data_IF_769678144267
#
_entry.id   IF_769678144267
#
_cell.length_a   1.000
_cell.length_b   1.000
_cell.length_c   1.000
_cell.angle_alpha   90.00
_cell.angle_beta   90.00
_cell.angle_gamma   90.00
#
_symmetry.space_group_name_H-M   'P 1'
#
loop_
_entity.id
_entity.type
_entity.pdbx_description
1 polymer ?
#
# COMPACT_ATOMS: atom_id res chain seq x y z
N UNK A 1 -6.62 -23.46 10.32
CA UNK A 1 -5.77 -23.45 11.45
C UNK A 1 -5.98 -23.46 12.42
N UNK A 2 -6.02 -24.15 13.90
CA UNK A 2 -6.60 -23.63 14.75
C UNK A 2 -5.36 -22.23 15.42
N UNK A 3 -5.43 -21.19 16.04
CA UNK A 3 -4.60 -20.09 16.63
C UNK A 3 -5.35 -20.06 17.97
N UNK A 4 -4.57 -19.64 19.28
CA UNK A 4 -4.55 -19.62 20.06
C UNK A 4 -4.74 -18.19 20.83
N UNK A 5 -6.07 -17.56 20.90
CA UNK A 5 -6.22 -16.03 21.15
C UNK A 5 -6.12 -15.49 22.50
N UNK A 6 -5.66 -14.58 23.22
CA UNK A 6 -5.33 -13.40 22.48
C UNK A 6 -3.42 -14.07 21.83
N UNK A 7 -3.30 -13.50 20.78
CA UNK A 7 -1.66 -13.99 19.88
C UNK A 7 -1.01 -13.35 21.32
N UNK A 8 0.42 -13.99 21.77
CA UNK A 8 0.99 -12.71 22.81
C UNK A 8 2.45 -12.78 21.62
N UNK A 9 2.54 -13.29 20.77
CA UNK A 9 3.86 -13.45 20.12
C UNK A 9 3.79 -13.52 18.24
N UNK A 10 3.14 -12.37 18.09
CA UNK A 10 3.08 -12.33 16.25
C UNK A 10 4.63 -11.86 15.70
N UNK A 11 4.91 -12.68 14.67
CA UNK A 11 5.86 -12.07 13.59
C UNK A 11 5.01 -11.51 12.39
N UNK A 12 5.70 -10.26 12.27
CA UNK A 12 5.47 -9.81 11.10
C UNK A 12 6.22 -10.04 9.56
N UNK A 13 5.48 -11.04 8.67
CA UNK A 13 5.88 -11.46 7.71
C UNK A 13 6.35 -9.64 6.84
N UNK A 14 5.27 -8.45 6.64
CA UNK A 14 5.36 -7.66 5.86
C UNK A 14 5.86 -6.74 6.88
N UNK A 15 6.83 -6.15 7.47
CA UNK A 15 6.97 -5.39 8.77
C UNK A 15 5.66 -3.95 8.74
N UNK A 16 5.29 -3.51 7.45
CA UNK A 16 4.47 -2.72 6.90
C UNK A 16 3.31 -2.97 7.89
N UNK A 17 2.27 -4.01 8.03
CA UNK A 17 1.43 -4.22 8.71
C UNK A 17 1.65 -4.19 9.69
N UNK A 18 2.13 -3.27 10.49
CA UNK A 18 2.35 -3.00 11.65
C UNK A 18 0.88 -1.66 11.83
N UNK A 19 0.67 -1.10 10.52
CA UNK A 19 -0.30 0.09 10.24
C UNK A 19 -1.27 -1.10 10.58
N UNK A 20 -1.98 -2.19 9.83
CA UNK A 20 -3.08 -3.07 10.25
C UNK A 20 -2.84 -3.25 11.30
N UNK A 21 -2.36 -3.86 12.42
CA UNK A 21 -2.03 -4.21 13.48
C UNK A 21 -2.84 -2.72 14.79
N UNK A 22 -2.19 -2.15 14.13
CA UNK A 22 -2.27 -0.57 15.11
C UNK A 22 -4.10 -0.41 15.04
N UNK A 23 -4.43 -0.11 13.56
CA UNK A 23 -6.13 0.12 13.20
C UNK A 23 -6.52 -1.35 14.02
N UNK A 24 -6.32 -2.24 14.12
CA UNK A 24 -7.19 -3.39 14.19
C UNK A 24 -7.16 -3.73 16.07
N UNK A 25 -6.11 -3.43 16.84
CA UNK A 25 -5.45 -3.81 18.07
C UNK A 25 -5.48 -2.55 18.97
N UNK A 26 -4.63 -1.54 18.69
CA UNK A 26 -3.93 -0.43 18.75
C UNK A 26 -2.77 -0.91 19.65
N UNK A 27 -1.88 0.54 19.71
CA UNK A 27 -0.47 0.64 19.87
C UNK A 27 0.04 -0.29 20.97
N UNK A 28 -0.99 0.01 22.16
CA UNK A 28 -1.37 -1.34 23.42
C UNK A 28 -0.64 -2.80 22.96
N UNK A 29 -1.29 -3.30 22.17
CA UNK A 29 -0.75 -4.56 21.34
C UNK A 29 0.70 -5.17 20.84
N UNK A 30 1.68 -3.88 20.67
CA UNK A 30 2.75 -4.17 19.64
C UNK A 30 3.87 -4.51 20.70
N UNK A 31 3.08 -4.87 22.04
CA UNK A 31 4.48 -5.51 23.04
C UNK A 31 3.71 -6.87 22.90
N UNK A 32 2.67 -7.40 21.72
CA UNK A 32 2.74 -8.70 21.58
C UNK A 32 3.23 -9.07 20.49
N UNK A 33 3.95 -8.07 19.81
CA UNK A 33 5.00 -8.77 18.42
C UNK A 33 6.34 -9.20 18.82
N UNK A 34 6.70 -10.35 18.45
CA UNK A 34 7.72 -11.38 18.16
C UNK A 34 9.16 -10.72 17.48
N UNK A 35 9.08 -10.16 16.05
CA UNK A 35 9.49 -9.52 15.36
C UNK A 35 9.30 -9.13 14.13
N UNK A 36 9.75 -8.94 13.09
CA UNK A 36 9.13 -8.58 11.84
C UNK A 36 9.82 -8.63 10.83
N UNK A 37 10.08 -8.26 9.51
CA UNK A 37 10.79 -8.49 8.60
C UNK A 37 11.73 -7.00 8.49
N UNK A 38 12.51 -6.82 7.65
CA UNK A 38 13.09 -5.40 7.23
C UNK A 38 12.42 -4.33 5.69
N UNK A 39 11.23 -5.06 5.58
CA UNK A 39 10.48 -4.55 4.90
C UNK A 39 9.99 -2.95 5.03
N UNK A 40 10.04 -2.26 6.12
CA UNK A 40 9.63 -1.27 6.25
C UNK A 40 10.52 -0.46 6.31
N UNK A 41 11.99 -0.57 6.93
CA UNK A 41 13.41 0.34 6.40
C UNK A 41 13.51 0.00 4.69
N UNK A 42 13.54 -1.11 3.92
CA UNK A 42 13.25 -0.71 2.02
C UNK A 42 12.52 -0.56 1.61
N UNK A 43 11.23 -0.29 2.05
CA UNK A 43 9.64 0.12 1.41
C UNK A 43 9.40 0.86 1.84
N UNK A 44 9.43 1.24 3.09
CA UNK A 44 8.67 2.38 3.77
C UNK A 44 9.24 3.01 5.19
N UNK A 45 10.51 3.86 4.75
CA UNK A 45 11.23 4.32 5.94
C UNK A 45 10.35 5.77 6.31
N UNK A 46 9.73 6.08 6.10
CA UNK A 46 8.56 6.80 6.35
C UNK A 46 8.03 6.89 7.33
N UNK A 47 6.99 5.58 7.13
CA UNK A 47 6.38 4.89 7.82
C UNK A 47 6.99 4.15 9.63
N UNK A 48 8.52 3.88 9.37
CA UNK A 48 9.26 3.43 10.24
C UNK A 48 9.62 4.76 10.90
N UNK A 49 9.99 5.81 10.27
CA UNK A 49 10.09 6.63 11.29
C UNK A 49 9.14 7.15 12.30
N UNK A 50 7.88 7.08 12.01
CA UNK A 50 6.83 7.70 12.37
C UNK A 50 6.46 6.62 13.35
N UNK A 51 6.24 5.33 13.24
CA UNK A 51 6.23 4.27 14.29
C UNK A 51 7.60 4.09 15.45
N UNK A 52 8.70 4.60 15.02
CA UNK A 52 9.38 4.56 16.07
C UNK A 52 9.45 5.96 16.53
N UNK A 53 8.93 6.93 16.15
CA UNK A 53 8.86 8.34 17.08
C UNK A 53 7.25 7.63 17.99
N UNK A 54 6.44 7.13 17.59
CA UNK A 54 5.11 7.53 18.33
C UNK A 54 5.02 6.29 19.31
N UNK A 55 5.96 5.17 19.14
CA UNK A 55 6.63 3.95 19.94
C UNK A 55 7.78 3.67 20.07
N UNK A 56 8.82 3.98 20.42
CA UNK A 56 10.30 3.69 20.86
C UNK A 56 10.81 2.22 20.91
N UNK A 57 9.78 1.36 21.67
CA UNK A 57 10.37 0.49 22.31
C UNK A 57 10.01 -0.50 20.71
N UNK A 58 9.65 -0.17 19.63
CA UNK A 58 9.49 -0.91 18.39
C UNK A 58 10.87 -0.75 18.44
N UNK A 59 11.87 -0.26 18.59
CA UNK A 59 13.38 -0.06 17.85
C UNK A 59 13.89 -1.67 18.55
N UNK A 60 13.66 -2.03 19.50
CA UNK A 60 14.08 -3.54 20.19
C UNK A 60 13.15 -4.83 19.44
N UNK A 61 12.57 -4.69 18.56
CA UNK A 61 12.08 -5.64 17.89
C UNK A 61 13.35 -6.51 17.46
N UNK A 62 13.12 -7.82 17.12
CA UNK A 62 14.16 -8.34 16.09
C UNK A 62 13.75 -8.32 14.79
N UNK A 63 14.45 -7.88 14.07
CA UNK A 63 14.39 -7.54 12.48
C UNK A 63 15.26 -8.83 11.75
N UNK A 64 13.91 -9.73 11.02
CA UNK A 64 14.73 -11.01 10.69
C UNK A 64 14.59 -9.94 8.67
N UNK A 65 15.90 -10.24 8.24
CA UNK A 65 16.31 -9.83 6.96
C UNK A 65 14.88 -11.19 6.05
N UNK A 66 14.85 -10.52 5.00
CA UNK A 66 14.31 -11.58 3.90
C UNK A 66 15.56 -12.06 2.82
N UNK A 67 15.42 -13.23 2.52
CA UNK A 67 16.40 -13.77 1.37
C UNK A 67 16.11 -13.08 0.54
N UNK A 68 17.15 -13.21 -0.67
CA UNK A 68 17.47 -12.58 -1.99
C UNK A 68 16.13 -13.20 -2.69
N UNK A 69 15.29 -14.13 -2.34
CA UNK A 69 14.10 -14.89 -2.73
C UNK A 69 13.01 -14.43 -2.17
N UNK A 70 13.03 -13.29 -0.96
CA UNK A 70 11.90 -12.91 -0.54
C UNK A 70 11.52 -14.08 0.25
N UNK A 71 12.16 -15.26 0.69
CA UNK A 71 11.96 -15.74 2.26
C UNK A 71 12.65 -15.70 3.62
N UNK A 72 11.98 -16.48 4.43
CA UNK A 72 12.93 -16.29 5.61
C UNK A 72 12.91 -18.01 5.74
N UNK A 73 14.44 -17.98 6.56
CA UNK A 73 14.97 -19.52 7.14
C UNK A 73 13.86 -19.63 8.47
N UNK A 74 12.94 -21.19 8.11
CA UNK A 74 12.59 -21.56 9.26
C UNK A 74 13.14 -21.84 11.02
N UNK A 75 14.27 -21.67 10.24
CA UNK A 75 15.14 -21.55 11.91
C UNK A 75 15.28 -19.99 12.89
N UNK A 76 15.28 -18.74 11.98
CA UNK A 76 15.09 -17.76 12.01
C UNK A 76 14.02 -17.43 12.85
N UNK A 77 13.10 -17.88 11.83
CA UNK A 77 11.54 -17.31 12.96
C UNK A 77 11.29 -18.66 13.95
N UNK A 78 11.68 -19.77 13.67
CA UNK A 78 11.54 -20.42 15.02
C UNK A 78 12.38 -20.41 16.40
N UNK A 79 13.45 -19.57 16.03
CA UNK A 79 14.32 -18.73 17.51
C UNK A 79 13.55 -17.60 18.15
N UNK A 80 12.67 -16.71 17.43
CA UNK A 80 11.61 -15.89 17.75
C UNK A 80 9.90 -17.00 18.24
N UNK A 81 10.11 -17.83 18.40
CA UNK A 81 9.06 -18.42 19.12
C UNK A 81 7.61 -17.65 18.98
N UNK A 82 7.11 -17.25 17.49
CA UNK A 82 5.60 -16.81 17.51
C UNK A 82 4.63 -17.48 17.93
N UNK A 83 3.47 -17.23 18.48
CA UNK A 83 2.36 -17.98 18.42
C UNK A 83 2.02 -18.08 17.02
N UNK A 84 2.16 -17.06 16.11
CA UNK A 84 1.45 -17.13 14.56
C UNK A 84 2.31 -16.17 13.57
N UNK A 85 2.55 -16.66 12.62
CA UNK A 85 3.30 -15.72 11.54
C UNK A 85 1.75 -14.92 10.87
N UNK A 86 2.01 -13.30 10.51
CA UNK A 86 1.33 -12.40 9.96
C UNK A 86 1.74 -12.16 8.20
N UNK A 87 0.85 -12.73 7.44
CA UNK A 87 1.79 -12.46 5.75
C UNK A 87 0.91 -12.15 4.64
N UNK A 88 0.80 -12.01 3.43
CA UNK A 88 0.50 -11.33 2.46
C UNK A 88 -0.03 -12.45 2.02
N UNK A 89 -1.82 -12.69 1.62
CA UNK A 89 -1.93 -13.79 0.11
C UNK A 89 -1.02 -14.12 -0.83
N UNK A 90 -0.70 -12.46 -1.11
CA UNK A 90 0.12 -12.48 -2.95
C UNK A 90 1.46 -13.46 -2.34
N UNK A 91 2.09 -13.64 -1.06
CA UNK A 91 3.08 -14.61 -0.79
C UNK A 91 2.74 -16.26 -0.59
N UNK A 92 1.66 -16.48 -0.90
CA UNK A 92 0.66 -17.84 -0.60
C UNK A 92 1.96 -19.01 -1.62
N UNK A 93 1.93 -18.43 -2.71
CA UNK A 93 2.47 -19.66 -4.22
C UNK A 93 3.98 -19.40 -3.52
N UNK A 94 4.52 -18.83 -3.44
CA UNK A 94 6.38 -18.65 -2.74
C UNK A 94 6.49 -19.53 -1.68
N UNK A 95 5.48 -19.64 -0.52
CA UNK A 95 5.74 -19.91 0.63
C UNK A 95 5.72 -21.74 0.36
N UNK A 96 4.80 -21.92 -0.78
CA UNK A 96 4.56 -23.35 -0.83
C UNK A 96 5.63 -23.58 -2.12
N UNK A 97 6.27 -22.93 -2.72
CA UNK A 97 7.05 -23.73 -3.37
C UNK A 97 8.74 -23.68 -3.11
N UNK A 98 8.64 -22.94 -1.81
CA UNK A 98 10.11 -22.74 -1.14
C UNK A 98 9.97 -23.80 0.01
N UNK A 99 8.80 -24.67 0.28
CA UNK A 99 8.83 -25.71 1.82
C UNK A 99 8.57 -24.49 2.59
N UNK A 100 8.60 -23.67 2.92
CA UNK A 100 7.85 -22.68 4.13
C UNK A 100 6.96 -22.97 5.08
N UNK A 101 5.78 -22.88 4.19
CA UNK A 101 4.49 -23.26 4.69
C UNK A 101 4.55 -24.53 5.54
N UNK A 102 4.98 -25.64 4.81
CA UNK A 102 5.21 -26.95 5.74
C UNK A 102 5.89 -27.14 6.75
N UNK A 103 6.91 -26.50 6.69
CA UNK A 103 7.92 -26.66 7.91
C UNK A 103 7.31 -25.82 9.15
N UNK A 104 6.59 -24.81 8.47
CA UNK A 104 6.00 -23.43 9.66
C UNK A 104 5.06 -24.85 10.26
N UNK A 105 3.86 -25.23 9.51
CA UNK A 105 2.63 -26.17 9.91
C UNK A 105 3.33 -27.35 10.39
N UNK A 106 4.70 -27.68 10.28
CA UNK A 106 4.84 -29.00 11.04
C UNK A 106 5.29 -28.47 12.50
N UNK A 107 6.46 -27.11 12.45
CA UNK A 107 6.41 -26.72 13.59
C UNK A 107 5.47 -26.36 15.02
N UNK A 108 4.11 -26.18 14.46
CA UNK A 108 2.95 -26.31 14.93
C UNK A 108 2.44 -24.30 15.41
N UNK A 109 3.40 -23.21 13.78
CA UNK A 109 3.40 -22.19 13.77
C UNK A 109 2.21 -21.89 12.39
N UNK A 110 0.81 -21.07 13.28
CA UNK A 110 -0.10 -21.50 11.95
C UNK A 110 0.35 -19.96 11.01
N UNK A 111 -0.08 -19.63 9.77
CA UNK A 111 0.78 -19.22 9.21
C UNK A 111 -1.09 -18.06 8.68
N UNK A 112 -1.56 -16.86 9.11
CA UNK A 112 -2.31 -15.99 8.91
C UNK A 112 -2.30 -15.20 7.43
N UNK A 113 -2.86 -15.41 7.02
CA UNK A 113 -2.96 -14.56 5.54
C UNK A 113 -3.94 -13.52 5.09
N UNK A 114 -3.58 -12.39 5.05
CA UNK A 114 -4.17 -11.19 4.77
C UNK A 114 -3.88 -10.33 3.45
N UNK A 115 -5.12 -10.11 2.72
CA UNK A 115 -4.98 -9.09 1.59
C UNK A 115 -5.65 -7.76 1.77
N UNK A 116 -4.53 -7.03 1.06
CA UNK A 116 -5.07 -5.72 0.79
C UNK A 116 -4.80 -5.13 -0.86
N UNK A 117 -4.45 -5.87 -1.67
CA UNK A 117 -4.11 -5.93 -2.75
C UNK A 117 -5.05 -6.54 -3.88
N UNK A 118 -6.10 -7.07 -3.57
CA UNK A 118 -6.90 -7.72 -4.22
C UNK A 118 -8.20 -8.40 -3.73
N UNK A 119 -9.52 -7.56 -4.30
CA UNK A 119 -10.90 -7.59 -4.30
C UNK A 119 -10.69 -6.79 -2.74
N UNK A 120 -10.05 -5.16 -2.93
CA UNK A 120 -9.86 -4.45 -2.16
C UNK A 120 -10.72 -4.13 -1.21
N UNK A 121 -12.20 -4.27 -1.70
CA UNK A 121 -13.28 -4.00 -0.95
C UNK A 121 -14.19 -4.65 0.26
N UNK A 122 -13.78 -6.15 -0.56
CA UNK A 122 -14.22 -6.80 0.71
C UNK A 122 -12.92 -7.29 1.09
N UNK A 123 -11.20 -7.78 0.74
CA UNK A 123 -10.71 -8.44 1.33
C UNK A 123 -10.15 -7.04 2.89
N UNK A 124 -10.38 -6.01 2.43
CA UNK A 124 -9.19 -5.15 3.76
C UNK A 124 -9.85 -5.07 4.74
N UNK A 125 -11.44 -4.88 4.97
CA UNK A 125 -12.11 -4.69 6.11
C UNK A 125 -12.22 -6.60 7.21
N UNK A 126 -12.39 -7.37 5.76
CA UNK A 126 -11.88 -9.07 6.55
C UNK A 126 -10.46 -9.23 7.10
N UNK A 127 -9.57 -8.26 6.32
CA UNK A 127 -8.01 -8.94 7.10
C UNK A 127 -7.98 -8.21 8.58
N UNK A 128 -8.73 -6.56 8.36
CA UNK A 128 -8.63 -6.11 9.71
C UNK A 128 -9.35 -6.78 11.03
N UNK A 129 -10.34 -7.37 10.23
CA UNK A 129 -11.20 -8.11 10.95
C UNK A 129 -10.82 -9.24 11.64
N UNK A 130 -10.10 -10.10 10.76
CA UNK A 130 -9.09 -11.18 11.16
C UNK A 130 -8.14 -10.62 12.12
N UNK A 131 -7.12 -9.26 11.84
CA UNK A 131 -6.14 -9.15 12.85
C UNK A 131 -6.62 -8.91 14.32
N UNK A 132 -7.91 -8.66 14.42
CA UNK A 132 -9.18 -7.85 15.73
C UNK A 132 -9.50 -8.88 16.64
N UNK A 133 -9.40 -10.25 15.55
CA UNK A 133 -9.71 -11.97 16.27
C UNK A 133 -8.36 -12.60 16.83
N UNK A 134 -7.57 -12.40 16.14
CA UNK A 134 -6.21 -12.46 17.04
C UNK A 134 -5.87 -11.92 18.12
N UNK A 135 -6.11 -10.54 18.12
CA UNK A 135 -5.69 -9.82 19.54
C UNK A 135 -6.92 -9.52 20.59
N UNK A 136 -8.20 -10.08 20.13
CA UNK A 136 -9.57 -10.09 20.86
C UNK A 136 -10.05 -8.46 20.95
N UNK A 137 -10.20 -7.95 19.83
CA UNK A 137 -10.45 -6.55 19.89
C UNK A 137 -11.58 -6.48 18.73
N UNK A 138 -11.97 -7.50 18.50
CA UNK A 138 -12.84 -7.45 17.13
C UNK A 138 -14.02 -6.07 17.35
N UNK A 139 -14.23 -5.71 17.81
CA UNK A 139 -15.09 -3.93 18.77
C UNK A 139 -14.23 -2.87 17.64
N UNK A 140 -13.03 -2.86 17.57
CA UNK A 140 -12.45 -2.16 16.72
C UNK A 140 -12.16 -2.15 15.66
N UNK A 141 -11.77 -3.38 15.52
CA UNK A 141 -12.00 -3.71 14.03
C UNK A 141 -13.27 -3.70 13.15
N UNK A 142 -14.26 -3.84 13.91
CA UNK A 142 -15.83 -3.39 13.52
C UNK A 142 -16.11 -1.95 13.12
N UNK A 143 -15.63 -1.56 14.09
CA UNK A 143 -15.60 0.27 14.04
C UNK A 143 -14.90 0.63 12.46
N UNK A 144 -13.29 -0.17 12.16
CA UNK A 144 -12.79 0.37 10.97
C UNK A 144 -13.83 -0.18 9.97
N UNK A 145 -14.24 -1.41 10.00
CA UNK A 145 -14.74 -2.15 8.89
C UNK A 145 -16.08 -1.32 8.37
N UNK A 146 -16.91 -0.85 9.60
CA UNK A 146 -17.93 0.04 9.17
C UNK A 146 -17.39 1.38 8.51
N UNK A 147 -16.47 1.86 9.01
CA UNK A 147 -16.26 3.44 8.64
C UNK A 147 -15.24 3.06 7.39
N UNK A 148 -14.62 1.96 6.48
CA UNK A 148 -14.59 1.79 4.99
C UNK A 148 -15.54 1.30 4.53
N UNK A 149 -16.69 0.68 4.84
CA UNK A 149 -17.58 0.75 4.06
C UNK A 149 -18.88 2.01 4.06
N UNK A 150 -18.98 2.59 4.98
CA UNK A 150 -19.29 4.16 4.38
C UNK A 150 -18.61 4.79 3.60
N UNK A 151 -17.57 4.83 3.60
CA UNK A 151 -16.44 5.70 2.75
C UNK A 151 -16.91 5.29 1.55
N UNK A 152 -16.74 3.52 0.98
CA UNK A 152 -16.89 3.17 0.00
C UNK A 152 -18.29 3.19 -0.79
N UNK A 153 -18.86 3.47 0.26
CA UNK A 153 -20.70 3.72 -0.40
C UNK A 153 -20.72 5.02 -0.78
N UNK A 154 -20.55 5.97 0.15
CA UNK A 154 -20.56 7.52 -0.13
C UNK A 154 -19.30 7.53 -1.67
N UNK A 155 -18.62 7.02 -1.78
CA UNK A 155 -17.59 7.19 -3.05
C UNK A 155 -18.32 6.84 -4.29
N UNK A 156 -19.13 5.93 -4.14
CA UNK A 156 -19.56 4.87 -4.91
C UNK A 156 -21.00 5.32 -5.49
N UNK A 157 -21.61 6.49 -4.55
CA UNK A 157 -22.86 6.76 -5.00
C UNK A 157 -22.48 8.35 -5.50
N UNK A 158 -21.28 8.89 -5.94
CA UNK A 158 -20.85 10.05 -6.16
C UNK A 158 -20.55 9.99 -7.84
N UNK A 159 -20.12 8.53 -7.85
CA UNK A 159 -19.07 8.47 -9.42
C UNK A 159 -20.22 8.56 -10.46
N UNK A 160 -19.61 9.45 -11.91
CA UNK A 160 -20.40 9.25 -12.96
C UNK A 160 -20.27 7.98 -13.86
N UNK A 161 -20.94 7.91 -14.77
CA UNK A 161 -21.23 6.73 -15.33
C UNK A 161 -20.07 6.33 -16.26
N UNK A 162 -19.98 8.09 -16.89
CA UNK A 162 -18.51 8.35 -17.43
C UNK A 162 -17.27 7.69 -16.90
N UNK A 163 -16.62 7.01 -17.61
CA UNK A 163 -15.10 6.83 -16.92
C UNK A 163 -13.95 7.60 -17.80
N UNK A 164 -13.42 7.89 -17.36
CA UNK A 164 -11.61 8.32 -18.09
C UNK A 164 -11.20 7.38 -18.30
N UNK A 165 -10.01 7.58 -19.25
CA UNK A 165 -9.06 6.66 -19.49
C UNK A 165 -7.90 6.57 -19.03
N UNK A 166 -7.49 6.26 -17.87
CA UNK A 166 -5.86 5.65 -16.84
C UNK A 166 -5.01 5.00 -17.92
N UNK A 167 -4.35 5.62 -16.87
CA UNK A 167 -2.37 4.57 -17.22
C UNK A 167 -1.97 4.84 -15.57
N UNK A 168 -1.65 3.77 -14.83
CA UNK A 168 -0.74 3.89 -14.08
C UNK A 168 0.05 3.07 -13.75
N UNK A 169 1.50 3.83 -13.73
CA UNK A 169 3.07 3.47 -13.61
C UNK A 169 3.44 3.15 -11.88
N UNK A 170 3.79 1.97 -11.57
CA UNK A 170 4.10 1.60 -10.66
C UNK A 170 5.57 2.17 -10.61
N UNK A 171 5.75 2.24 -9.32
CA UNK A 171 7.42 2.30 -8.81
C UNK A 171 8.28 3.61 -9.80
N UNK A 172 7.06 4.23 -10.30
CA UNK A 172 8.07 5.43 -11.07
C UNK A 172 9.24 5.80 -10.69
N UNK A 173 10.07 5.59 -11.76
CA UNK A 173 11.92 6.39 -11.23
C UNK A 173 12.25 5.79 -10.21
N UNK A 174 11.79 4.18 -9.33
CA UNK A 174 12.42 3.68 -8.67
C UNK A 174 13.75 3.32 -9.46
N UNK A 175 14.12 2.71 -10.32
CA UNK A 175 15.52 2.39 -11.14
C UNK A 175 15.96 3.44 -12.20
N UNK A 176 15.80 5.02 -11.55
CA UNK A 176 16.17 5.85 -12.59
C UNK A 176 15.15 6.19 -13.52
N UNK A 177 15.85 6.88 -14.52
CA UNK A 177 15.07 6.83 -16.05
C UNK A 177 14.06 5.63 -16.48
N UNK A 178 14.30 4.83 -16.14
CA UNK A 178 13.67 3.57 -16.75
C UNK A 178 12.07 3.28 -16.86
N UNK A 179 11.28 2.97 -17.47
CA UNK A 179 9.95 3.29 -17.78
C UNK A 179 9.75 2.04 -18.99
N UNK A 180 8.39 1.95 -18.76
CA UNK A 180 7.79 2.23 -17.35
C UNK A 180 6.71 0.68 -17.23
N UNK A 181 6.41 0.46 -15.75
CA UNK A 181 5.75 -0.27 -15.48
C UNK A 181 4.48 -0.39 -14.99
N UNK A 182 3.21 -0.87 -15.62
CA UNK A 182 2.48 -0.47 -15.45
C UNK A 182 1.37 -1.73 -14.19
N UNK A 183 0.57 -1.02 -14.08
CA UNK A 183 -0.68 -1.62 -13.47
C UNK A 183 -1.57 -2.50 -13.81
N UNK A 184 -2.08 -3.98 -13.99
CA UNK A 184 -2.94 -4.42 -14.09
C UNK A 184 -4.14 -4.35 -13.40
N UNK A 185 -4.86 -5.42 -13.46
CA UNK A 185 -5.94 -5.30 -12.37
C UNK A 185 -6.18 -4.89 -10.85
N UNK A 186 -4.75 -5.21 -10.18
CA UNK A 186 -4.52 -5.05 -8.72
C UNK A 186 -3.76 -4.35 -8.57
N UNK A 187 -3.89 -3.83 -6.75
CA UNK A 187 -3.13 -2.91 -6.75
C UNK A 187 -3.66 -1.80 -6.77
N UNK A 188 -2.72 -0.50 -7.29
CA UNK A 188 -3.87 0.45 -7.96
C UNK A 188 -4.22 0.66 -9.22
N UNK A 189 -4.13 -0.74 -9.99
CA UNK A 189 -5.22 -0.99 -11.14
C UNK A 189 -6.56 -1.36 -10.51
N UNK A 190 -6.98 -1.77 -9.51
CA UNK A 190 -8.02 -1.61 -9.06
C UNK A 190 -8.66 -0.54 -8.15
N UNK A 191 -7.35 0.06 -7.35
CA UNK A 191 -7.62 1.39 -6.96
C UNK A 191 -8.48 2.33 -7.91
N UNK A 192 -7.65 2.35 -9.31
CA UNK A 192 -8.26 3.06 -10.52
C UNK A 192 -9.70 3.04 -10.86
N UNK A 193 -10.03 1.39 -10.89
CA UNK A 193 -11.51 1.32 -11.34
C UNK A 193 -12.38 1.34 -9.68
N UNK A 194 -11.83 1.41 -8.90
CA UNK A 194 -12.93 1.98 -7.42
C UNK A 194 -13.38 3.04 -7.53
N UNK A 195 -12.12 4.21 -8.15
CA UNK A 195 -12.50 5.21 -8.80
C UNK A 195 -12.89 5.19 -9.52
N UNK A 196 -13.21 4.96 -9.85
CA UNK A 196 -14.47 5.52 -11.63
C UNK A 196 -13.21 5.58 -12.53
N UNK A 197 -12.03 5.52 -12.74
CA UNK A 197 -11.03 5.22 -13.85
C UNK A 197 -11.06 4.05 -14.57
N UNK A 198 -11.06 4.16 -15.79
CA UNK A 198 -10.83 3.05 -16.78
C UNK A 198 -9.40 2.36 -16.83
N UNK A 199 -8.69 1.83 -16.13
CA UNK A 199 -7.56 0.98 -16.83
C UNK A 199 -7.47 0.41 -17.98
N UNK A 200 -6.64 0.95 -18.69
CA UNK A 200 -6.62 0.44 -20.11
C UNK A 200 -5.97 -0.82 -20.60
N UNK A 201 -4.99 -0.46 -19.47
CA UNK A 201 -4.11 -2.29 -19.53
C UNK A 201 -4.64 -3.33 -18.49
N UNK A 202 -5.76 -3.07 -18.20
CA UNK A 202 -6.33 -4.13 -16.90
C UNK A 202 -6.73 -5.46 -17.35
N UNK A 203 -7.00 -5.77 -18.93
CA UNK A 203 -7.22 -6.99 -19.44
C UNK A 203 -6.23 -7.32 -20.28
N UNK A 204 -5.29 -6.49 -20.45
CA UNK A 204 -4.14 -7.30 -20.93
C UNK A 204 -2.96 -7.54 -20.55
N UNK A 205 -2.83 -7.17 -19.35
CA UNK A 205 -1.53 -7.21 -18.79
C UNK A 205 -2.02 -8.02 -17.45
N UNK A 206 -0.91 -9.11 -17.52
CA UNK A 206 -0.60 -10.23 -15.74
C UNK A 206 -1.27 -8.86 -14.81
N UNK A 207 -2.09 -9.45 -13.65
CA UNK A 207 -3.16 -8.66 -12.75
C UNK A 207 -2.11 -7.85 -11.69
N UNK A 208 -1.12 -8.08 -11.44
CA UNK A 208 0.28 -7.43 -10.84
C UNK A 208 0.89 -6.48 -11.99
N UNK A 209 0.92 -6.66 -13.08
CA UNK A 209 1.25 -5.27 -14.02
C UNK A 209 2.72 -6.21 -14.95
N UNK A 210 3.01 -4.82 -15.54
CA UNK A 210 3.93 -6.07 -16.05
C UNK A 210 5.28 -4.57 -16.91
N UNK A 211 6.26 -4.63 -17.27
CA UNK A 211 6.84 -3.67 -18.22
C UNK A 211 6.21 -3.36 -19.55
N UNK A 212 6.22 -2.05 -19.76
CA UNK A 212 5.68 -1.61 -21.12
C UNK A 212 6.33 -0.86 -21.46
N UNK A 213 6.83 -1.25 -23.10
CA UNK A 213 7.68 0.16 -24.19
C UNK A 213 6.69 1.76 -24.13
N UNK A 214 7.29 2.65 -23.95
CA UNK A 214 7.19 3.97 -24.18
C UNK A 214 6.73 4.70 -25.33
N UNK A 215 6.59 3.25 -26.13
CA UNK A 215 5.67 3.58 -27.75
C UNK A 215 4.28 2.60 -27.52
N UNK A 216 4.21 2.12 -26.59
CA UNK A 216 2.79 1.68 -26.13
C UNK A 216 2.25 2.40 -25.45
N UNK A 217 2.68 3.01 -24.19
CA UNK A 217 1.93 3.99 -23.53
C UNK A 217 1.60 5.07 -24.56
N UNK A 218 2.42 6.15 -25.30
CA UNK A 218 2.06 6.98 -26.66
C UNK A 218 0.58 6.51 -27.58
N UNK A 219 0.75 5.40 -27.55
CA UNK A 219 0.01 4.52 -28.75
C UNK A 219 -1.56 4.91 -27.82
N UNK A 220 -1.73 4.26 -26.71
CA UNK A 220 -2.50 4.30 -25.05
C UNK A 220 -3.13 5.67 -25.16
N UNK A 221 -2.13 6.53 -24.93
CA UNK A 221 -2.38 8.17 -24.59
C UNK A 221 -3.68 8.29 -23.73
N UNK A 222 -3.50 7.98 -22.59
CA UNK A 222 -4.81 7.95 -21.11
C UNK A 222 -4.99 9.48 -21.54
N UNK A 223 -6.38 9.71 -20.78
CA UNK A 223 -6.50 10.57 -20.55
C UNK A 223 -5.99 11.02 -19.11
N UNK A 224 -5.41 10.52 -18.08
CA UNK A 224 -4.75 10.81 -16.76
C UNK A 224 -3.46 10.17 -16.89
N UNK A 225 -2.78 10.37 -16.34
CA UNK A 225 -1.68 9.72 -15.68
C UNK A 225 -1.06 9.23 -14.62
N UNK A 226 -1.22 8.18 -13.86
CA UNK A 226 -0.96 8.28 -12.57
C UNK A 226 0.54 7.25 -12.46
N UNK A 227 1.34 8.28 -11.42
CA UNK A 227 2.86 7.73 -11.00
C UNK A 227 2.65 7.24 -9.46
N UNK A 228 3.01 6.51 -9.38
CA UNK A 228 3.16 5.43 -7.62
C UNK A 228 4.87 5.99 -7.10
N UNK A 229 4.96 6.67 -5.88
CA UNK A 229 6.13 6.69 -5.73
C UNK A 229 6.21 6.77 -4.05
N UNK A 230 7.58 6.50 -3.28
CA UNK A 230 7.61 6.85 -1.81
C UNK A 230 9.19 6.62 -1.90
N UNK A 231 9.76 7.22 -0.71
CA UNK A 231 10.99 7.74 0.00
C UNK A 231 11.82 6.08 -0.32
N UNK A 232 12.78 5.84 -1.75
CA UNK A 232 13.15 4.26 -1.81
C UNK A 232 14.78 4.34 -2.40
N UNK A 233 15.25 5.93 -1.68
CA UNK A 233 16.49 6.11 -1.44
C UNK A 233 17.71 4.98 -0.37
N UNK A 234 17.15 4.54 0.45
CA UNK A 234 17.41 3.79 0.87
C UNK A 234 17.64 2.56 -0.02
N UNK A 235 16.55 2.15 -0.50
CA UNK A 235 16.53 0.79 -1.19
C UNK A 235 17.50 0.74 -2.89
N UNK A 236 17.18 1.79 -3.15
CA UNK A 236 18.32 2.09 -4.91
C UNK A 236 18.46 3.51 -4.49
N UNK A 237 19.82 3.80 -4.28
CA UNK A 237 20.35 5.37 -4.05
C UNK A 237 20.00 6.40 -5.58
N UNK A 238 20.09 5.27 -6.36
CA UNK A 238 19.68 6.05 -7.74
C UNK A 238 17.89 6.38 -8.46
N UNK A 239 17.40 6.22 -7.34
CA UNK A 239 16.07 6.73 -6.69
C UNK A 239 16.03 8.26 -7.36
N UNK A 240 14.60 7.72 -8.40
CA UNK A 240 14.33 9.17 -8.87
C UNK A 240 12.76 9.48 -8.37
N UNK A 241 12.72 8.46 -7.94
CA UNK A 241 11.22 8.37 -7.84
C UNK A 241 10.21 9.42 -6.72
N UNK A 242 8.95 9.86 -7.06
CA UNK A 242 8.48 11.10 -6.26
C UNK A 242 8.29 10.53 -5.13
N UNK A 243 8.98 11.12 -3.95
CA UNK A 243 8.99 11.41 -2.75
C UNK A 243 7.90 11.49 -1.82
N UNK A 244 7.43 10.15 -1.32
CA UNK A 244 5.85 10.57 -1.00
C UNK A 244 5.83 9.87 0.30
N UNK A 245 4.65 10.58 1.14
CA UNK A 245 4.63 9.19 2.43
C UNK A 245 4.66 10.59 3.82
N UNK A 246 4.53 9.39 4.65
CA UNK A 246 4.61 10.81 6.38
C UNK A 246 6.01 11.57 6.62
N UNK A 247 5.68 12.49 6.98
CA UNK A 247 6.41 13.82 6.94
C UNK A 247 7.09 14.26 5.70
N UNK A 248 6.61 13.94 4.49
CA UNK A 248 7.37 14.40 3.21
C UNK A 248 7.09 15.35 2.75
N UNK A 249 7.70 16.70 2.62
CA UNK A 249 7.05 17.51 1.76
C UNK A 249 6.71 17.69 0.69
N UNK A 250 5.77 18.77 -0.01
CA UNK A 250 5.04 18.94 -0.75
C UNK A 250 6.17 19.30 -2.23
N UNK A 251 6.69 20.53 -2.02
CA UNK A 251 7.42 21.36 -2.70
C UNK A 251 8.57 20.15 -3.80
N UNK A 252 9.05 19.26 -2.76
CA UNK A 252 10.28 18.48 -3.42
C UNK A 252 9.50 17.55 -4.28
N UNK A 253 8.20 16.79 -4.17
CA UNK A 253 7.55 16.35 -4.66
C UNK A 253 6.75 16.46 -6.00
N UNK A 254 6.44 17.32 -6.07
CA UNK A 254 6.27 18.49 -7.53
C UNK A 254 7.02 18.39 -8.35
N UNK A 255 8.08 18.81 -7.82
CA UNK A 255 9.80 18.82 -8.73
C UNK A 255 10.13 17.89 -9.25
N UNK A 256 10.02 16.36 -8.32
CA UNK A 256 10.54 15.27 -8.71
C UNK A 256 8.91 14.81 -9.94
N UNK A 257 8.00 15.17 -9.28
CA UNK A 257 6.61 14.30 -10.93
C UNK A 257 6.86 15.36 -11.67
N UNK A 258 7.39 16.28 -12.00
CA UNK A 258 7.80 17.10 -12.83
C UNK A 258 8.79 16.59 -14.42
N UNK A 259 9.94 15.95 -13.44
CA UNK A 259 11.28 15.67 -13.61
C UNK A 259 10.65 14.54 -14.59
N UNK A 260 10.15 13.59 -13.86
CA UNK A 260 9.66 12.04 -14.64
C UNK A 260 8.78 12.48 -15.71
N UNK A 261 8.01 13.76 -15.72
CA UNK A 261 7.52 13.01 -16.86
C UNK A 261 7.94 13.82 -17.89
N UNK A 262 9.08 14.22 -18.10
CA UNK A 262 10.02 15.23 -18.82
C UNK A 262 11.05 14.06 -19.21
N UNK A 263 10.75 12.48 -19.20
CA UNK A 263 11.17 11.18 -19.77
C UNK A 263 11.08 11.41 -21.09
N UNK A 264 11.94 10.97 -21.92
CA UNK A 264 11.63 10.78 -23.29
C UNK A 264 10.22 10.29 -23.49
N UNK A 265 9.49 10.63 -24.73
CA UNK A 265 8.32 10.61 -25.03
C UNK A 265 6.94 10.97 -24.34
N UNK A 266 6.74 10.81 -23.35
CA UNK A 266 6.20 11.20 -22.17
C UNK A 266 5.32 12.73 -22.24
N UNK A 267 6.17 13.47 -22.11
CA UNK A 267 5.41 15.23 -22.70
C UNK A 267 4.70 15.37 -23.80
N UNK A 268 4.44 14.43 -24.30
CA UNK A 268 3.67 14.24 -25.57
C UNK A 268 1.92 13.67 -25.08
N UNK A 269 1.94 13.00 -24.28
CA UNK A 269 0.79 12.51 -23.52
C UNK A 269 -0.10 13.72 -23.34
N UNK A 270 -1.29 13.36 -23.84
CA UNK A 270 -2.38 14.18 -23.45
C UNK A 270 -2.63 14.59 -22.38
N UNK A 271 -2.78 13.63 -21.00
CA UNK A 271 -2.21 13.62 -20.06
C UNK A 271 -1.43 14.93 -19.41
N UNK A 272 -0.45 14.61 -19.62
CA UNK A 272 0.48 15.97 -19.42
C UNK A 272 0.42 17.13 -19.83
N UNK A 273 0.29 17.15 -21.22
CA UNK A 273 -0.36 18.74 -22.13
C UNK A 273 -1.42 19.15 -21.41
N UNK A 274 -2.52 18.63 -20.61
CA UNK A 274 -3.77 18.95 -19.95
C UNK A 274 -3.51 18.67 -18.49
N UNK A 275 -2.30 18.63 -17.73
CA UNK A 275 -2.29 18.90 -16.56
C UNK A 275 -2.31 17.41 -15.72
N UNK A 276 -3.66 16.52 -16.50
CA UNK A 276 -3.85 15.57 -16.09
C UNK A 276 -2.90 14.28 -15.54
N UNK A 277 -1.83 14.93 -14.37
CA UNK A 277 -1.40 13.92 -14.11
C UNK A 277 -0.60 13.61 -12.09
N UNK A 278 -0.77 12.86 -12.06
CA UNK A 278 -0.69 12.82 -10.07
C UNK A 278 0.20 11.63 -10.06
N UNK A 279 1.10 11.61 -8.73
CA UNK A 279 1.76 11.01 -8.45
C UNK A 279 1.09 11.15 -6.62
N UNK A 280 0.95 9.12 -6.65
CA UNK A 280 0.33 8.99 -5.48
C UNK A 280 1.33 8.08 -4.60
N UNK A 281 0.99 8.04 -3.13
CA UNK A 281 1.47 7.19 -1.93
C UNK A 281 2.07 5.60 -2.49
N UNK A 282 2.78 4.88 -2.42
CA UNK A 282 2.94 3.84 -3.27
C UNK A 282 2.27 2.97 -1.89
N UNK A 283 2.71 2.66 -1.32
CA UNK A 283 2.34 2.09 -0.27
C UNK A 283 0.62 1.66 -0.09
N UNK A 284 -0.11 2.55 -0.35
CA UNK A 284 -1.31 2.47 -0.53
C UNK A 284 -2.24 1.33 -0.82
N UNK A 285 -1.07 0.82 -2.03
CA UNK A 285 -1.82 -0.47 -2.40
C UNK A 285 -1.73 -1.88 -1.65
N UNK A 286 -1.24 -1.73 -0.56
CA UNK A 286 -0.73 -3.17 0.29
C UNK A 286 -1.41 -2.50 1.66
N UNK A 287 -2.33 -2.04 1.91
CA UNK A 287 -2.50 -0.79 3.24
C UNK A 287 -4.34 -0.94 3.59
N UNK A 288 -4.53 -1.13 4.76
CA UNK A 288 -5.89 -0.47 5.45
C UNK A 288 -6.09 0.42 4.79
N UNK A 289 -5.71 1.90 4.37
CA UNK A 289 -5.34 3.16 4.21
C UNK A 289 -5.90 3.27 2.28
N UNK A 290 -6.45 2.36 2.10
CA UNK A 290 -6.45 1.95 0.44
C UNK A 290 -7.64 3.02 -0.20
N UNK A 291 -8.17 2.79 1.12
CA UNK A 291 -9.61 3.68 0.72
C UNK A 291 -9.11 5.57 0.12
N UNK A 292 -8.34 6.04 0.81
CA UNK A 292 -8.08 7.65 0.67
C UNK A 292 -7.58 7.54 -0.66
N UNK A 293 -6.18 7.26 -1.06
CA UNK A 293 -5.78 6.18 -2.40
C UNK A 293 -7.04 6.35 -3.38
N UNK A 294 -8.40 5.64 -3.38
CA UNK A 294 -9.39 5.68 -3.71
C UNK A 294 -9.78 6.84 -3.93
N UNK A 295 -10.41 7.51 -2.74
CA UNK A 295 -11.01 9.09 -2.75
C UNK A 295 -10.05 9.70 -3.70
N UNK A 296 -8.73 10.27 -3.12
CA UNK A 296 -7.71 11.14 -3.98
C UNK A 296 -8.01 10.99 -5.13
N UNK A 297 -8.05 9.75 -5.85
CA UNK A 297 -8.20 9.20 -7.30
C UNK A 297 -9.41 9.75 -7.86
N UNK A 298 -10.55 9.36 -7.29
CA UNK A 298 -11.76 9.98 -7.70
C UNK A 298 -11.85 11.19 -7.84
N UNK A 299 -11.45 12.08 -6.75
CA UNK A 299 -11.16 13.34 -7.00
C UNK A 299 -10.63 14.39 -7.86
N UNK A 300 -9.40 13.22 -8.17
CA UNK A 300 -8.72 13.63 -9.46
C UNK A 300 -8.79 13.38 -10.81
N UNK A 301 -10.17 12.24 -10.59
CA UNK A 301 -10.88 11.69 -11.79
C UNK A 301 -11.61 12.80 -12.23
N UNK A 302 -12.56 12.95 -11.01
CA UNK A 302 -13.88 13.77 -11.44
C UNK A 302 -14.47 15.24 -10.47
N UNK A 303 -12.93 16.00 -10.53
CA UNK A 303 -13.10 17.02 -9.47
C UNK A 303 -14.68 17.88 -9.11
N UNK A 304 -15.14 17.37 -10.34
CA UNK A 304 -16.72 18.38 -10.17
C UNK A 304 -17.62 17.59 -9.20
N UNK A 305 -17.56 16.34 -9.29
CA UNK A 305 -17.90 14.74 -8.34
C UNK A 305 -18.08 15.49 -7.24
N UNK A 306 -16.26 15.52 -7.09
CA UNK A 306 -15.68 15.43 -5.71
C UNK A 306 -15.28 17.11 -5.35
N UNK A 307 -15.78 18.06 -5.78
CA UNK A 307 -15.37 19.08 -5.44
C UNK A 307 -15.41 19.55 -3.81
N UNK A 308 -15.89 18.75 -3.00
CA UNK A 308 -16.17 19.00 -1.63
C UNK A 308 -14.88 18.25 -0.47
N UNK A 309 -14.47 17.19 -1.28
CA UNK A 309 -14.06 15.93 -0.66
C UNK A 309 -12.61 16.96 -0.55
N UNK A 310 -12.41 16.04 0.59
CA UNK A 310 -10.68 16.53 0.86
C UNK A 310 -10.13 14.89 1.99
N UNK A 311 -9.87 14.39 0.96
CA UNK A 311 -9.40 12.87 1.31
C UNK A 311 -8.18 13.15 2.19
N UNK A 312 -6.91 14.28 2.64
CA UNK A 312 -6.00 14.40 3.03
C UNK A 312 -6.32 14.62 5.11
N UNK A 313 -7.37 15.46 5.11
CA UNK A 313 -8.02 16.16 6.25
C UNK A 313 -8.52 15.02 6.55
N UNK A 314 -9.45 14.29 5.87
CA UNK A 314 -9.75 12.93 6.41
C UNK A 314 -9.32 11.58 6.71
N UNK A 315 -7.76 11.42 6.01
CA UNK A 315 -6.78 10.66 6.26
C UNK A 315 -6.51 11.35 7.58
N UNK A 316 -5.91 12.80 7.71
CA UNK A 316 -5.57 13.24 9.15
C UNK A 316 -6.42 13.03 10.47
N UNK A 317 -7.99 13.05 9.86
CA UNK A 317 -9.11 12.64 11.44
C UNK A 317 -8.99 11.18 11.31
N UNK A 318 -8.61 10.23 10.80
CA UNK A 318 -8.69 8.88 10.66
C UNK A 318 -7.80 7.86 11.32
N UNK A 319 -6.25 9.01 11.36
CA UNK A 319 -5.13 8.84 12.03
C UNK A 319 -5.37 8.69 13.75
N UNK A 320 -6.40 10.51 14.00
CA UNK A 320 -6.15 10.60 15.26
C UNK A 320 -6.97 9.72 16.00
N UNK A 321 -8.12 8.91 15.48
CA UNK A 321 -8.95 7.93 15.78
C UNK A 321 -8.05 6.55 15.62
N UNK A 322 -8.03 6.23 15.04
CA UNK A 322 -7.05 4.40 14.68
C UNK A 322 -6.05 4.18 14.89
N UNK A 323 -4.83 5.35 15.23
CA UNK A 323 -3.78 4.85 14.65
C UNK A 323 -2.56 5.71 15.81
N UNK A 324 -1.58 5.30 16.11
CA UNK A 324 -0.58 5.47 17.24
C UNK A 324 0.65 6.79 16.07
N UNK A 325 0.08 7.25 14.84
CA UNK A 325 0.98 7.92 14.32
C UNK A 325 -0.08 8.91 13.94
N UNK A 326 0.96 9.81 13.35
CA UNK A 326 0.07 11.15 12.98
C UNK A 326 0.17 10.83 11.45
N UNK A 327 -1.04 11.48 10.51
CA UNK A 327 -1.58 11.19 9.37
C UNK A 327 -0.86 12.63 8.62
N UNK A 328 0.54 13.23 9.30
CA UNK A 328 1.03 14.26 8.26
C UNK A 328 2.14 13.77 7.66
N UNK A 329 1.86 14.83 6.35
CA UNK A 329 2.81 14.18 5.45
C UNK A 329 2.13 14.82 3.96
N UNK A 330 2.77 14.21 2.53
CA UNK A 330 2.50 14.50 1.14
C UNK A 330 1.90 13.26 1.09
N UNK A 331 0.79 12.55 0.57
CA UNK A 331 0.51 11.41 -0.33
C UNK A 331 0.16 11.37 -1.11
N UNK A 332 0.15 12.45 -2.22
CA UNK A 332 0.00 12.80 -3.37
C UNK A 332 -0.23 14.09 -3.67
N UNK A 333 0.72 14.51 -5.19
CA UNK A 333 0.52 15.50 -6.18
C UNK A 333 0.06 15.38 -7.06
N UNK A 334 -0.59 16.59 -7.51
CA UNK A 334 -0.75 16.83 -9.26
C UNK A 334 -0.11 17.52 -9.90
N UNK A 335 0.15 17.54 -11.36
CA UNK A 335 0.48 18.71 -11.98
C UNK A 335 0.16 19.91 -12.03
N UNK A 336 0.80 21.07 -12.22
CA UNK A 336 0.45 22.24 -12.07
C UNK A 336 0.67 22.82 -13.15
#
# INVERSE_FOLDING_TARGET
VAVNTPVKRLFLADARDILAVDIAAGKTHFSSLSGWSDTLAHYAPDLEAAYLEAAPELARLPVLPKSKDGTFTTENLLALSPDAVLMHKSSYGLMKSTNLLPQLEAAGIPVIFIDFRSDMTENTPKSIQLIGTLFETEGRAAEFSEYYRLKLAALRQRLPEQKPSVLIESNAGLFGNDCCRLYGRTGFGELAEIAGGDNLVRDTMPANGAESSIENILHLNPQFYVLTGADWKQYNRRSEAVTLGYGAPAEPAQKEMNALMNRQGLASLEAVKSQRVMAVYHNFYNSPLNIFAAEALAAFFHPQAFSDLNPQAEMVSFHQRFTAISGAGTFWVTMQ
#
